data_IF_173596383131
#
_entry.id   IF_173596383131
#
_cell.length_a   1.000
_cell.length_b   1.000
_cell.length_c   1.000
_cell.angle_alpha   90.00
_cell.angle_beta   90.00
_cell.angle_gamma   90.00
#
_symmetry.space_group_name_H-M   'P 1'
#
loop_
_entity.id
_entity.type
_entity.pdbx_description
1 polymer ?
#
# COMPACT_ATOMS: atom_id res chain seq x y z
N UNK A 1 1.98 -15.11 -6.12
CA UNK A 1 0.95 -15.84 -4.85
C UNK A 1 -0.38 -15.16 -4.96
N UNK A 2 -1.26 -15.83 -5.13
CA UNK A 2 -3.08 -15.30 -5.25
C UNK A 2 -3.16 -16.17 -3.54
N UNK A 3 -3.77 -14.79 -3.20
CA UNK A 3 -4.44 -15.43 -1.42
C UNK A 3 -6.39 -15.33 -1.73
N UNK A 4 -6.09 -16.36 -1.76
CA UNK A 4 -8.02 -16.83 -1.24
C UNK A 4 -8.81 -16.47 -0.21
N UNK A 5 -9.04 -15.63 0.38
CA UNK A 5 -9.70 -15.29 1.69
C UNK A 5 -11.05 -15.89 2.08
N UNK A 6 -11.34 -17.10 2.68
CA UNK A 6 -12.76 -17.61 2.78
C UNK A 6 -12.92 -18.71 1.72
N UNK A 7 -14.00 -19.25 1.19
CA UNK A 7 -14.60 -20.10 0.69
C UNK A 7 -14.36 -20.00 -0.73
N UNK A 8 -14.13 -20.59 -1.94
CA UNK A 8 -14.83 -20.52 -3.35
C UNK A 8 -15.06 -21.56 -4.00
N UNK A 9 -15.81 -21.17 -5.21
CA UNK A 9 -16.77 -22.61 -5.66
C UNK A 9 -16.05 -22.77 -6.98
N UNK A 10 -15.32 -21.90 -7.45
CA UNK A 10 -14.14 -22.32 -9.03
C UNK A 10 -13.24 -23.50 -8.99
N UNK A 11 -12.90 -23.81 -9.76
CA UNK A 11 -11.70 -24.76 -10.37
C UNK A 11 -10.12 -23.52 -10.39
N UNK A 12 -9.26 -23.82 -9.77
CA UNK A 12 -8.29 -22.36 -9.95
C UNK A 12 -7.20 -23.21 -10.87
N UNK A 13 -6.85 -22.53 -11.93
CA UNK A 13 -6.16 -22.44 -12.77
C UNK A 13 -4.67 -23.16 -12.39
N UNK A 14 -4.10 -24.14 -12.48
CA UNK A 14 -2.84 -24.99 -12.42
C UNK A 14 -1.64 -24.08 -13.37
N UNK A 15 -0.66 -23.83 -12.77
CA UNK A 15 0.36 -22.93 -13.63
C UNK A 15 1.70 -23.10 -12.52
N UNK A 16 2.54 -23.39 -12.95
CA UNK A 16 3.89 -23.45 -12.10
C UNK A 16 4.52 -22.31 -11.50
N UNK A 17 4.03 -20.81 -11.93
CA UNK A 17 4.54 -19.58 -11.62
C UNK A 17 3.19 -19.09 -10.64
N UNK A 18 2.21 -20.12 -10.29
CA UNK A 18 1.06 -19.95 -9.24
C UNK A 18 0.89 -20.43 -8.07
N UNK A 19 0.92 -19.85 -7.27
CA UNK A 19 0.65 -20.33 -6.17
C UNK A 19 -0.56 -19.89 -5.39
N UNK A 20 -1.45 -20.31 -4.79
CA UNK A 20 -2.65 -20.17 -3.89
C UNK A 20 -2.19 -20.90 -2.39
N UNK A 21 -2.95 -19.55 -1.30
CA UNK A 21 -3.04 -19.53 -0.26
C UNK A 21 -4.31 -19.58 0.07
N UNK A 22 -5.08 -20.28 0.91
CA UNK A 22 -6.34 -20.37 1.03
C UNK A 22 -6.48 -19.17 2.98
N UNK A 23 -7.07 -19.04 3.60
CA UNK A 23 -7.12 -18.14 4.79
C UNK A 23 -8.49 -17.95 4.82
N UNK A 24 -8.74 -17.82 6.53
CA UNK A 24 -9.63 -17.30 6.82
C UNK A 24 -9.53 -15.62 6.62
N UNK A 25 -10.59 -14.99 6.11
CA UNK A 25 -10.82 -13.55 6.30
C UNK A 25 -10.76 -12.72 7.04
N UNK A 26 -9.71 -12.18 7.89
CA UNK A 26 -9.15 -11.97 8.83
C UNK A 26 -8.88 -10.50 8.13
N UNK A 27 -8.96 -8.81 8.73
CA UNK A 27 -8.39 -7.79 8.64
C UNK A 27 -8.59 -7.30 7.12
N UNK A 28 -9.82 -7.39 6.33
CA UNK A 28 -9.56 -7.77 4.80
C UNK A 28 -8.37 -7.75 4.25
N UNK A 29 -7.78 -7.03 2.93
CA UNK A 29 -7.03 -7.69 2.16
C UNK A 29 -5.36 -7.63 2.63
N UNK A 30 -5.22 -6.99 4.06
CA UNK A 30 -4.25 -6.99 5.16
C UNK A 30 -3.92 -8.22 5.64
N UNK A 31 -4.71 -9.03 6.11
CA UNK A 31 -4.74 -10.09 6.70
C UNK A 31 -4.67 -11.33 5.25
N UNK A 32 -4.72 -10.98 4.13
CA UNK A 32 -4.04 -11.96 3.10
C UNK A 32 -2.72 -11.00 2.62
N UNK A 33 -2.29 -10.01 3.17
CA UNK A 33 -0.66 -10.00 2.71
C UNK A 33 0.12 -10.80 3.26
N UNK A 34 -0.16 -10.35 5.01
CA UNK A 34 0.53 -10.66 6.07
C UNK A 34 0.26 -12.56 5.89
N UNK A 35 -0.54 -12.98 5.57
CA UNK A 35 -0.51 -14.35 5.61
C UNK A 35 0.38 -14.72 4.27
N UNK A 36 0.32 -14.26 2.93
CA UNK A 36 1.34 -14.58 2.02
C UNK A 36 3.10 -14.20 2.67
N UNK A 37 3.41 -12.88 3.22
CA UNK A 37 4.61 -12.83 4.10
C UNK A 37 4.40 -13.86 4.84
N UNK A 38 3.82 -14.52 5.55
CA UNK A 38 4.24 -15.49 6.25
C UNK A 38 4.59 -16.75 5.77
N UNK A 39 3.80 -16.86 4.93
CA UNK A 39 4.01 -18.35 4.06
C UNK A 39 4.84 -18.42 3.59
N UNK A 40 4.89 -17.29 2.57
CA UNK A 40 6.73 -17.31 1.89
C UNK A 40 7.72 -17.21 2.74
N UNK A 41 7.94 -16.45 4.30
CA UNK A 41 9.42 -16.45 4.89
C UNK A 41 10.06 -16.09 3.92
N UNK A 42 11.58 -16.24 4.59
CA UNK A 42 12.50 -15.55 3.86
C UNK A 42 12.70 -15.75 1.98
N UNK A 43 12.08 -16.62 1.78
CA UNK A 43 12.19 -16.82 -0.15
C UNK A 43 11.14 -15.31 -0.16
N UNK A 44 10.53 -14.13 0.24
CA UNK A 44 9.99 -13.09 -0.47
C UNK A 44 11.05 -12.22 -0.19
N UNK A 45 12.22 -12.60 0.49
CA UNK A 45 12.84 -11.55 0.43
C UNK A 45 14.18 -11.87 -1.11
N UNK A 46 14.32 -12.55 -2.05
CA UNK A 46 14.59 -12.99 -2.69
C UNK A 46 13.93 -12.34 -4.12
N UNK A 47 12.59 -11.21 -4.06
CA UNK A 47 12.56 -10.55 -5.35
C UNK A 47 12.69 -9.36 -5.14
N UNK A 48 13.39 -8.76 -6.30
CA UNK A 48 13.74 -6.99 -6.49
C UNK A 48 12.73 -6.52 -6.19
N UNK A 49 11.60 -6.79 -7.08
CA UNK A 49 10.48 -5.57 -6.14
C UNK A 49 9.32 -6.70 -5.88
N UNK A 50 8.23 -6.59 -5.63
CA UNK A 50 7.40 -6.87 -4.59
C UNK A 50 5.95 -6.25 -5.25
N UNK A 51 4.54 -6.88 -5.40
CA UNK A 51 3.67 -6.03 -6.39
C UNK A 51 2.55 -6.79 -5.38
N UNK A 52 1.79 -5.71 -4.42
CA UNK A 52 0.77 -5.91 -3.69
C UNK A 52 -0.70 -5.49 -4.32
N UNK A 53 -1.64 -6.13 -4.60
CA UNK A 53 -2.70 -6.25 -5.34
C UNK A 53 -4.37 -6.61 -4.79
N UNK A 54 -5.01 -5.43 -4.60
CA UNK A 54 -6.17 -6.16 -3.86
C UNK A 54 -7.15 -6.59 -5.16
N UNK A 55 -8.38 -7.37 -4.78
CA UNK A 55 -9.14 -8.12 -5.42
C UNK A 55 -10.18 -7.45 -5.88
N UNK A 56 -10.13 -6.14 -5.49
CA UNK A 56 -11.26 -4.80 -5.79
C UNK A 56 -10.56 -4.63 -7.28
N UNK A 57 -9.16 -4.22 -7.62
CA UNK A 57 -8.86 -4.36 -8.97
C UNK A 57 -9.12 -5.13 -9.57
N UNK A 58 -9.72 -4.13 -10.76
CA UNK A 58 -10.74 -5.02 -11.94
C UNK A 58 -9.15 -5.41 -12.78
N UNK A 59 -8.25 -5.17 -12.48
CA UNK A 59 -6.50 -5.33 -13.57
C UNK A 59 -5.74 -4.23 -13.62
N UNK A 60 -4.51 -4.07 -13.55
CA UNK A 60 -3.81 -2.80 -14.13
C UNK A 60 -3.68 -3.24 -15.84
N UNK A 61 -4.84 -2.98 -16.48
CA UNK A 61 -5.01 -2.70 -17.71
C UNK A 61 -4.57 -1.87 -18.58
N UNK A 62 -3.78 -1.92 -19.65
CA UNK A 62 -3.56 -1.47 -20.38
C UNK A 62 -4.20 -1.16 -21.85
N UNK A 63 -4.33 -0.02 -22.55
CA UNK A 63 -4.54 0.13 -23.94
C UNK A 63 -4.28 -1.02 -24.64
N UNK A 64 -4.66 -2.13 -25.75
CA UNK A 64 -4.60 -2.53 -26.13
C UNK A 64 -3.08 -2.66 -27.10
N UNK A 65 -2.83 -0.84 -27.88
CA UNK A 65 -1.81 -0.36 -28.30
C UNK A 65 -0.32 -0.13 -27.18
N UNK A 66 -0.69 -0.28 -26.25
CA UNK A 66 0.73 -0.34 -25.50
C UNK A 66 1.38 -1.90 -24.95
N UNK A 67 2.53 -1.52 -25.58
CA UNK A 67 3.03 -3.12 -25.43
C UNK A 67 3.83 -3.14 -24.14
N UNK A 68 3.85 -2.21 -23.52
CA UNK A 68 4.31 -2.61 -22.00
C UNK A 68 3.85 -3.39 -21.12
N UNK A 69 4.39 -3.84 -20.31
CA UNK A 69 3.62 -4.91 -19.15
C UNK A 69 3.32 -3.65 -18.11
N UNK A 70 2.27 -3.78 -17.23
CA UNK A 70 1.55 -2.80 -16.35
C UNK A 70 2.80 -2.99 -15.44
N UNK A 71 3.51 -4.12 -14.89
CA UNK A 71 4.14 -3.77 -13.94
C UNK A 71 5.62 -2.94 -14.03
N UNK A 72 5.80 -2.56 -15.58
CA UNK A 72 7.26 -2.17 -15.74
C UNK A 72 6.86 -0.32 -15.51
N UNK A 73 5.68 -0.20 -15.30
CA UNK A 73 5.07 1.14 -14.79
C UNK A 73 4.96 1.64 -13.60
N UNK A 74 5.07 0.48 -12.47
CA UNK A 74 5.33 1.12 -11.23
C UNK A 74 7.22 0.45 -10.83
N UNK A 75 7.74 0.13 -11.88
CA UNK A 75 9.23 -0.49 -11.66
C UNK A 75 9.64 0.84 -12.07
N UNK A 76 9.54 1.58 -13.20
CA UNK A 76 10.04 2.87 -13.40
C UNK A 76 10.16 4.14 -12.67
N UNK A 77 9.04 3.85 -11.65
CA UNK A 77 9.30 4.92 -10.53
C UNK A 77 10.07 4.73 -9.45
N UNK A 78 10.11 3.18 -8.93
CA UNK A 78 11.48 2.35 -8.00
C UNK A 78 12.54 2.99 -8.41
N UNK A 79 13.26 4.49 -8.70
CA UNK A 79 14.45 4.91 -8.88
C UNK A 79 15.01 5.41 -7.30
N UNK A 80 16.07 5.71 -7.45
CA UNK A 80 16.83 6.25 -6.13
C UNK A 80 16.70 5.95 -5.09
N UNK A 81 16.34 6.64 -4.55
CA UNK A 81 15.31 6.10 -3.02
C UNK A 81 13.86 6.27 -2.88
N UNK A 82 13.52 5.57 -3.86
CA UNK A 82 11.95 5.76 -4.20
C UNK A 82 11.72 4.17 -3.14
N UNK A 83 11.30 4.46 -1.91
CA UNK A 83 11.03 2.78 -1.12
C UNK A 83 9.16 2.00 -1.60
N UNK A 84 8.45 3.18 -1.93
CA UNK A 84 6.78 2.67 -2.31
C UNK A 84 6.19 3.61 -3.57
N UNK A 85 6.10 2.76 -4.41
CA UNK A 85 5.30 3.09 -5.51
C UNK A 85 3.78 2.15 -5.32
N UNK A 86 2.57 3.61 -5.27
CA UNK A 86 1.26 3.31 -5.63
C UNK A 86 0.20 3.66 -6.97
N UNK A 87 -0.57 3.45 -6.98
CA UNK A 87 -1.49 4.62 -7.90
C UNK A 87 -1.57 5.54 -7.94
N UNK A 88 -1.88 6.10 -6.72
CA UNK A 88 -2.06 7.46 -5.94
C UNK A 88 -1.89 7.74 -4.73
N UNK A 89 -1.08 8.42 -4.41
CA UNK A 89 -1.15 9.30 -2.44
C UNK A 89 -2.18 9.91 -2.36
N UNK A 90 -2.72 9.67 -1.17
CA UNK A 90 -3.83 10.41 -0.45
C UNK A 90 -2.51 11.65 0.61
N UNK A 91 -2.84 12.65 0.55
CA UNK A 91 -2.52 13.79 1.69
C UNK A 91 -3.14 13.77 2.50
N UNK A 92 -2.89 13.33 3.83
CA UNK A 92 -4.68 13.35 4.72
C UNK A 92 -4.42 14.41 5.08
N UNK A 93 -5.45 15.19 5.21
CA UNK A 93 -5.89 16.71 5.89
C UNK A 93 -5.71 16.82 7.45
N UNK A 94 -5.13 17.45 7.73
CA UNK A 94 -5.08 17.69 9.20
C UNK A 94 -6.62 17.88 10.15
N UNK A 95 -7.69 18.16 9.56
CA UNK A 95 -9.20 18.20 9.86
C UNK A 95 -9.48 16.35 9.79
N UNK A 96 -9.07 15.53 9.24
CA UNK A 96 -8.64 14.32 8.99
C UNK A 96 -8.94 13.54 10.14
N UNK A 97 -10.05 12.30 10.41
CA UNK A 97 -10.45 11.97 12.22
C UNK A 97 -8.96 10.96 11.92
N UNK A 98 -8.38 10.82 10.94
CA UNK A 98 -7.54 9.63 11.18
C UNK A 98 -5.90 10.34 11.96
N UNK A 99 -6.16 11.43 11.71
CA UNK A 99 -4.42 12.43 11.82
C UNK A 99 -4.49 12.35 13.14
N UNK A 100 -5.76 12.38 14.04
CA UNK A 100 -5.30 12.40 15.75
C UNK A 100 -4.98 10.93 15.99
N UNK A 101 -5.37 10.47 15.14
CA UNK A 101 -5.06 8.77 16.63
C UNK A 101 -4.16 8.13 15.47
N UNK A 102 -3.50 8.49 14.52
CA UNK A 102 -2.01 8.10 14.14
C UNK A 102 -1.22 8.81 14.78
N UNK A 103 -1.23 10.47 14.96
CA UNK A 103 -0.34 11.32 15.99
C UNK A 103 -0.23 10.45 17.05
N UNK A 104 -1.43 10.23 17.85
CA UNK A 104 -1.53 9.66 18.93
C UNK A 104 -0.42 8.32 19.26
N UNK A 105 -0.63 7.54 18.25
CA UNK A 105 0.08 5.84 18.16
C UNK A 105 1.54 6.00 17.62
N UNK A 106 1.53 7.00 17.07
CA UNK A 106 2.70 6.73 16.06
C UNK A 106 3.71 8.22 16.17
N UNK A 107 3.33 9.23 16.46
CA UNK A 107 3.84 10.74 16.48
C UNK A 107 3.80 11.02 15.05
N UNK A 108 4.69 12.09 14.94
CA UNK A 108 5.41 12.67 13.39
C UNK A 108 4.81 13.29 12.85
N UNK A 109 6.13 14.48 11.77
CA UNK A 109 5.10 15.20 11.41
C UNK A 109 4.13 15.29 10.42
N UNK A 110 3.18 16.16 10.48
CA UNK A 110 2.18 15.84 9.21
C UNK A 110 2.50 16.38 7.95
N UNK A 111 1.88 16.80 6.99
CA UNK A 111 0.78 15.63 6.93
C UNK A 111 1.16 14.32 6.88
N UNK A 112 0.22 13.51 7.22
CA UNK A 112 0.56 11.86 6.89
C UNK A 112 0.31 11.32 5.72
N UNK A 113 0.67 11.78 4.61
CA UNK A 113 0.77 11.59 3.25
C UNK A 113 1.35 9.67 3.39
N UNK A 114 0.36 9.62 1.90
CA UNK A 114 0.48 7.49 2.22
C UNK A 114 -0.19 7.13 0.62
N UNK A 115 0.89 6.30 0.05
CA UNK A 115 0.15 5.63 -1.08
C UNK A 115 -1.20 4.97 -0.56
N UNK A 116 -2.21 4.70 -1.87
CA UNK A 116 -3.30 4.57 -1.73
C UNK A 116 -3.05 2.75 -2.23
N UNK A 117 -3.24 1.78 -0.82
CA UNK A 117 -2.94 0.05 -1.03
C UNK A 117 -3.67 -0.58 -1.73
N UNK A 118 -4.58 -0.11 -2.70
CA UNK A 118 -5.38 -0.38 -3.46
C UNK A 118 -4.46 -1.61 -4.42
N UNK A 119 -3.06 -0.85 -4.85
CA UNK A 119 -2.00 -1.65 -5.83
C UNK A 119 -0.80 -0.93 -5.83
N UNK A 120 0.10 -1.48 -5.29
CA UNK A 120 1.37 -0.43 -4.86
C UNK A 120 2.48 -1.56 -5.00
N UNK A 121 3.17 -1.48 -5.61
CA UNK A 121 5.16 -1.78 -5.54
C UNK A 121 5.83 -1.06 -4.43
N UNK A 122 7.21 -2.08 -4.20
CA UNK A 122 8.18 -2.20 -3.77
C UNK A 122 9.36 -2.88 -3.75
N UNK A 123 10.56 -2.09 -3.46
CA UNK A 123 11.82 -2.96 -3.77
C UNK A 123 11.97 -4.32 -2.66
N UNK A 124 12.17 -5.49 -2.65
CA UNK A 124 12.43 -6.36 -1.99
C UNK A 124 13.51 -5.68 -0.37
N UNK A 125 14.18 -4.58 -0.47
CA UNK A 125 14.84 -4.20 0.70
C UNK A 125 13.86 -2.75 1.20
N UNK A 126 12.58 -2.61 0.69
CA UNK A 126 11.56 -1.98 1.31
C UNK A 126 11.26 -2.97 2.39
N UNK A 127 11.05 -4.21 1.58
CA UNK A 127 10.08 -5.45 2.27
C UNK A 127 10.33 -6.07 3.60
N UNK A 128 11.39 -6.17 3.37
CA UNK A 128 12.89 -6.23 4.74
C UNK A 128 12.90 -5.58 5.70
N UNK A 129 13.08 -4.54 5.40
CA UNK A 129 12.70 -3.15 6.80
C UNK A 129 11.68 -3.38 7.12
N UNK A 130 10.59 -3.29 6.31
CA UNK A 130 8.81 -3.42 6.97
C UNK A 130 8.78 -4.78 7.83
N UNK A 131 9.30 -6.00 7.17
CA UNK A 131 9.43 -6.80 8.10
C UNK A 131 10.03 -6.75 9.57
N UNK A 132 11.08 -6.02 9.18
CA UNK A 132 12.16 -6.20 10.43
C UNK A 132 11.39 -4.99 11.75
N UNK A 133 11.28 -3.70 11.06
CA UNK A 133 9.90 -2.68 11.23
C UNK A 133 8.65 -2.99 12.19
N UNK A 134 8.32 -4.69 12.39
CA UNK A 134 7.64 -5.23 12.83
C UNK A 134 5.83 -4.88 11.80
N UNK A 135 5.90 -4.69 10.83
CA UNK A 135 4.60 -4.04 10.08
C UNK A 135 3.57 -5.18 9.70
N UNK A 136 4.31 -6.24 9.29
CA UNK A 136 3.36 -7.86 9.29
C UNK A 136 3.64 -8.44 10.23
N UNK A 137 3.87 -8.12 11.61
CA UNK A 137 3.42 -8.95 12.75
C UNK A 137 2.12 -8.60 13.62
N UNK A 138 1.36 -7.86 13.17
CA UNK A 138 0.22 -7.81 13.68
C UNK A 138 -0.89 -9.35 12.99
N UNK A 139 -0.95 -9.65 14.35
CA UNK A 139 -2.12 -11.20 14.10
C UNK A 139 -3.86 -10.50 15.18
N UNK A 140 -4.14 -9.60 15.75
CA UNK A 140 -5.08 -9.41 16.28
C UNK A 140 -5.75 -8.51 15.50
N UNK A 141 -7.26 -8.77 15.79
CA UNK A 141 -8.30 -8.38 14.21
C UNK A 141 -8.73 -6.96 15.20
N UNK A 142 -8.52 -6.14 13.83
CA UNK A 142 -8.28 -4.68 13.77
C UNK A 142 -9.86 -4.00 13.72
N UNK A 143 -10.08 -3.40 14.25
CA UNK A 143 -11.04 -2.17 14.43
C UNK A 143 -11.21 -1.85 12.30
N UNK A 144 -12.15 -1.28 11.78
CA UNK A 144 -12.25 -1.11 10.32
C UNK A 144 -11.61 0.11 10.82
N UNK A 145 -11.41 2.01 11.24
CA UNK A 145 -10.45 2.60 11.34
C UNK A 145 -9.03 2.34 12.12
N UNK A 146 -9.08 1.12 12.48
CA UNK A 146 -7.75 0.92 12.72
C UNK A 146 -6.76 0.23 12.06
N UNK A 147 -7.38 -0.41 10.86
CA UNK A 147 -7.01 -1.33 9.36
C UNK A 147 -6.44 -0.09 8.40
N UNK A 148 -7.14 1.16 8.20
CA UNK A 148 -6.45 1.96 7.76
C UNK A 148 -5.42 3.07 8.78
N UNK A 149 -5.38 3.35 9.90
CA UNK A 149 -3.90 3.87 10.73
C UNK A 149 -3.02 2.78 10.64
N UNK A 150 -2.96 1.78 10.92
CA UNK A 150 -2.05 -0.05 11.15
C UNK A 150 -1.92 -0.14 9.87
N UNK A 151 -2.54 -0.09 8.57
CA UNK A 151 -1.79 -0.31 7.47
C UNK A 151 -1.75 0.86 6.33
N UNK A 152 -3.05 1.71 6.12
CA UNK A 152 -2.17 2.84 5.00
C UNK A 152 -1.56 3.89 5.40
N UNK A 153 -1.35 4.14 6.46
CA UNK A 153 -0.81 5.37 7.03
C UNK A 153 0.47 4.86 6.96
N UNK A 154 0.41 3.85 8.23
CA UNK A 154 1.68 3.22 8.95
C UNK A 154 2.61 2.93 7.36
N UNK A 155 1.94 1.85 6.89
CA UNK A 155 3.36 1.68 5.22
C UNK A 155 3.99 2.56 5.11
N UNK A 156 3.04 4.07 4.34
CA UNK A 156 4.28 4.97 3.94
C UNK A 156 5.10 5.47 4.78
N UNK A 157 4.04 5.81 6.10
CA UNK A 157 5.16 6.57 7.43
C UNK A 157 6.07 5.49 7.93
N UNK A 158 6.84 4.71 7.71
CA UNK A 158 7.39 3.92 7.87
C UNK A 158 8.55 4.22 6.93
N UNK A 159 8.11 3.71 5.88
CA UNK A 159 9.43 4.13 4.41
C UNK A 159 9.92 5.82 4.54
N UNK A 160 9.03 6.72 4.65
CA UNK A 160 9.47 8.25 4.99
C UNK A 160 10.37 8.13 6.04
N UNK A 161 9.95 7.60 7.18
CA UNK A 161 10.61 7.61 8.88
C UNK A 161 12.04 6.96 7.93
N UNK A 162 12.36 6.12 7.38
CA UNK A 162 13.72 5.44 6.55
C UNK A 162 14.32 6.35 6.17
N UNK A 163 13.89 7.69 5.17
CA UNK A 163 14.82 8.50 4.49
C UNK A 163 14.32 8.04 2.90
N UNK A 164 13.45 7.11 3.05
CA UNK A 164 13.20 6.69 1.24
C UNK A 164 11.72 7.45 0.77
N UNK A 165 11.64 8.03 -0.39
CA UNK A 165 10.53 9.02 -0.93
C UNK A 165 9.37 7.93 -0.88
N UNK A 166 8.25 8.41 -0.86
CA UNK A 166 6.80 7.41 -1.72
C UNK A 166 6.93 8.14 -3.76
N UNK A 167 6.27 7.17 -4.13
CA UNK A 167 5.56 8.01 -5.37
C UNK A 167 4.21 7.32 -5.71
N UNK A 168 3.76 7.81 -6.73
CA UNK A 168 2.85 7.90 -7.48
C UNK A 168 2.74 7.50 -8.88
N UNK A 169 1.61 7.01 -9.87
CA UNK A 169 1.76 7.05 -11.15
C UNK A 169 1.23 8.20 -11.53
N UNK A 170 0.25 8.78 -10.98
CA UNK A 170 -0.40 10.18 -11.02
C UNK A 170 0.70 11.04 -10.89
N UNK A 171 1.46 11.56 -12.04
CA UNK A 171 2.32 12.69 -12.22
C UNK A 171 2.02 13.65 -11.28
N UNK A 172 1.24 14.34 -10.76
CA UNK A 172 1.55 15.53 -10.31
C UNK A 172 2.04 15.28 -8.26
N UNK A 173 1.23 13.95 -7.98
CA UNK A 173 1.43 13.59 -6.93
C UNK A 173 3.13 12.89 -6.73
N UNK A 174 3.55 12.37 -8.30
CA UNK A 174 4.93 11.92 -7.97
C UNK A 174 6.04 12.67 -8.18
N UNK A 175 5.35 14.46 -7.63
CA UNK A 175 6.81 15.36 -8.16
C UNK A 175 6.99 15.80 -7.21
N UNK A 176 6.10 15.13 -5.99
CA UNK A 176 6.69 16.18 -4.46
C UNK A 176 7.66 14.84 -3.61
N UNK A 177 8.05 15.92 -2.81
CA UNK A 177 9.05 15.12 -2.41
C UNK A 177 8.61 14.86 -0.63
N UNK A 178 7.87 13.98 -0.45
CA UNK A 178 6.84 13.69 1.45
C UNK A 178 7.84 13.57 2.31
N UNK A 179 9.06 13.71 2.24
CA UNK A 179 10.34 13.66 3.69
C UNK A 179 10.31 15.18 3.78
N UNK A 180 9.97 16.05 3.08
CA UNK A 180 9.59 17.09 3.10
C UNK A 180 8.34 18.21 3.67
N UNK A 181 7.87 19.30 4.41
CA UNK A 181 7.02 19.62 4.55
C UNK A 181 6.39 19.79 3.19
N UNK A 182 4.93 19.40 2.99
CA UNK A 182 4.25 19.87 1.74
C UNK A 182 2.69 20.23 2.14
N UNK A 183 2.24 20.36 1.05
CA UNK A 183 0.71 20.74 0.82
C UNK A 183 0.12 20.09 0.16
N UNK A 184 -1.25 19.88 0.14
CA UNK A 184 -1.94 18.50 -0.96
C UNK A 184 -2.78 19.56 -1.72
N UNK A 185 -1.80 18.89 -2.81
CA UNK A 185 -2.03 19.94 -4.35
C UNK A 185 -3.70 19.82 -5.04
N UNK A 186 -4.15 18.98 -4.54
CA UNK A 186 -5.80 18.99 -4.58
C UNK A 186 -6.47 20.02 -3.99
N UNK A 187 -6.99 21.28 -4.59
CA UNK A 187 -7.51 22.34 -3.40
C UNK A 187 -8.77 22.13 -2.99
N UNK A 188 -9.62 21.46 -3.90
CA UNK A 188 -10.90 20.67 -2.96
C UNK A 188 -10.87 19.62 -2.18
N UNK A 189 -9.41 18.86 -2.08
CA UNK A 189 -9.72 18.35 -1.03
C UNK A 189 -8.60 18.76 0.31
N UNK A 190 -8.31 19.81 0.11
CA UNK A 190 -7.83 20.77 1.17
C UNK A 190 -8.52 21.38 2.07
N UNK A 191 -10.06 21.37 1.58
CA UNK A 191 -11.28 22.49 1.98
C UNK A 191 -12.45 21.80 2.88
N UNK A 192 -12.60 19.93 2.84
CA UNK A 192 -13.16 19.71 3.04
C UNK A 192 -12.81 17.68 3.46
N UNK A 193 -13.12 18.10 4.81
CA UNK A 193 -12.98 16.49 5.60
C UNK A 193 -13.89 15.49 4.83
N UNK A 194 -15.21 16.09 3.91
CA UNK A 194 -15.74 14.80 3.47
C UNK A 194 -15.65 14.57 1.74
N UNK A 195 -14.13 15.37 1.34
CA UNK A 195 -13.17 14.83 0.28
C UNK A 195 -12.05 13.99 0.27
N UNK A 196 -12.20 13.61 1.70
CA UNK A 196 -10.81 12.97 2.03
C UNK A 196 -11.51 11.38 1.83
N UNK A 197 -10.39 10.26 0.76
CA UNK A 197 -10.66 9.49 -0.22
C UNK A 197 -10.83 8.15 0.91
N UNK A 198 -10.13 8.32 2.37
CA UNK A 198 -10.22 7.94 3.22
C UNK A 198 -11.82 7.57 4.29
N UNK A 199 -12.08 8.70 3.70
CA UNK A 199 -13.50 8.57 4.70
C UNK A 199 -14.78 8.57 3.69
N UNK A 200 -14.47 8.57 2.31
CA UNK A 200 -15.42 7.60 1.17
C UNK A 200 -15.17 6.36 0.88
N UNK A 201 -14.12 5.65 1.12
CA UNK A 201 -14.21 4.38 1.48
C UNK A 201 -14.66 3.55 2.55
N UNK A 202 -15.78 4.57 3.35
CA UNK A 202 -15.80 3.62 4.46
C UNK A 202 -17.67 3.70 4.14
#
# INVERSE_FOLDING_TARGET
MIVVAGDHTIELPQRNNIRYLVVENLNHDFGGYWAAIQALGESVLSYEVVYFINSSVRGPFLPSYVAQDWKSIFRAKLTGDVGLVGSTINILAPESPFSPFYRAKYGGPEPFSHVQTVAYAMPGRTLAYLREAGFYAIRERLEKHEVTVEYELRLSQLVVKKGWNIAALLPEYSAIDYRQPHVDINPVARRYSSGDPCVSAC
#
